data_IF_137812139382
#
_entry.id   IF_137812139382
#
_cell.length_a   1.000
_cell.length_b   1.000
_cell.length_c   1.000
_cell.angle_alpha   90.00
_cell.angle_beta   90.00
_cell.angle_gamma   90.00
#
_symmetry.space_group_name_H-M   'P 1'
#
loop_
_entity.id
_entity.type
_entity.pdbx_description
1 polymer ?
#
# COMPACT_ATOMS: atom_id res chain seq x y z
N UNK A 1 -4.90 -5.67 26.16
CA UNK A 1 -6.47 -5.24 25.89
C UNK A 1 -6.68 -6.37 25.61
N UNK A 2 -7.10 -7.43 26.53
CA UNK A 2 -8.61 -8.58 25.76
C UNK A 2 -9.73 -8.09 25.05
N UNK A 3 -9.46 -8.20 23.56
CA UNK A 3 -10.54 -7.39 22.91
C UNK A 3 -12.20 -8.52 23.06
N UNK A 4 -13.24 -7.88 23.41
CA UNK A 4 -14.32 -8.64 23.26
C UNK A 4 -15.04 -8.95 21.97
N UNK A 5 -15.08 -10.21 22.02
CA UNK A 5 -15.81 -11.03 20.55
C UNK A 5 -17.52 -10.85 20.64
N UNK A 6 -17.87 -9.93 19.49
CA UNK A 6 -19.41 -10.16 19.62
C UNK A 6 -19.98 -11.29 18.66
N UNK A 7 -20.89 -11.74 18.59
CA UNK A 7 -21.21 -12.69 17.31
C UNK A 7 -21.40 -11.29 16.54
N UNK A 8 -21.44 -12.16 15.30
CA UNK A 8 -21.70 -10.66 13.78
C UNK A 8 -22.76 -11.45 13.22
N UNK A 9 -23.86 -10.52 12.47
CA UNK A 9 -24.95 -10.50 11.74
C UNK A 9 -24.19 -11.34 9.87
N UNK A 10 -22.71 -10.52 9.89
CA UNK A 10 -21.99 -11.24 8.50
C UNK A 10 -21.78 -12.37 7.83
N UNK A 11 -21.90 -12.97 6.99
CA UNK A 11 -21.53 -14.04 6.58
C UNK A 11 -19.96 -14.58 7.09
N UNK A 12 -19.39 -15.49 7.49
CA UNK A 12 -18.17 -15.97 8.19
C UNK A 12 -17.76 -16.80 6.96
N UNK A 13 -16.23 -17.05 7.32
CA UNK A 13 -15.87 -18.24 6.03
C UNK A 13 -14.84 -18.45 8.02
N UNK A 14 -15.53 -19.81 8.32
CA UNK A 14 -14.52 -21.09 9.20
C UNK A 14 -12.51 -20.71 8.77
N UNK A 15 -12.68 -21.03 7.80
CA UNK A 15 -11.50 -21.34 7.76
C UNK A 15 -10.43 -19.65 7.35
N UNK A 16 -10.96 -18.57 7.00
CA UNK A 16 -10.17 -17.18 6.96
C UNK A 16 -10.57 -16.39 8.70
N UNK A 17 -11.45 -17.01 9.07
CA UNK A 17 -11.91 -16.38 10.93
C UNK A 17 -10.33 -17.00 11.61
N UNK A 18 -9.92 -18.36 11.34
CA UNK A 18 -8.83 -19.19 12.03
C UNK A 18 -7.46 -18.62 11.72
N UNK A 19 -7.40 -17.68 10.41
CA UNK A 19 -6.31 -17.15 9.89
C UNK A 19 -6.01 -15.14 10.41
N UNK A 20 -7.47 -14.91 10.58
CA UNK A 20 -8.17 -13.54 10.52
C UNK A 20 -6.88 -12.58 11.67
N UNK A 21 -6.40 -12.00 11.23
CA UNK A 21 -5.24 -11.29 12.40
C UNK A 21 -4.12 -12.11 12.58
N UNK A 22 -4.02 -12.78 12.27
CA UNK A 22 -2.50 -14.29 11.86
C UNK A 22 -1.68 -13.32 10.94
N UNK A 23 -0.91 -13.57 11.36
CA UNK A 23 0.54 -13.16 11.03
C UNK A 23 1.98 -14.17 9.88
N UNK A 24 1.57 -14.50 8.43
CA UNK A 24 2.57 -15.21 8.09
C UNK A 24 3.53 -14.55 7.58
N UNK A 25 4.87 -15.16 8.28
CA UNK A 25 6.26 -14.69 7.91
C UNK A 25 6.40 -15.06 6.27
N UNK A 26 7.06 -13.71 5.75
CA UNK A 26 7.54 -14.10 3.98
C UNK A 26 8.90 -13.48 4.09
N UNK A 27 10.09 -14.02 3.29
CA UNK A 27 11.51 -13.67 3.13
C UNK A 27 11.54 -13.76 4.86
N UNK A 28 13.08 -12.78 5.07
CA UNK A 28 13.94 -12.23 6.56
C UNK A 28 12.89 -11.91 7.23
N UNK A 29 12.22 -10.62 6.80
CA UNK A 29 11.58 -9.73 7.54
C UNK A 29 10.32 -9.17 7.47
N UNK A 30 9.86 -9.45 6.06
CA UNK A 30 8.45 -9.59 5.69
C UNK A 30 7.15 -10.57 6.39
N UNK A 31 6.06 -10.26 5.99
CA UNK A 31 5.14 -10.63 6.49
C UNK A 31 3.45 -10.17 5.23
N UNK A 32 2.61 -11.44 5.08
CA UNK A 32 1.71 -11.00 4.57
C UNK A 32 0.47 -11.34 6.08
N UNK A 33 -0.32 -10.51 6.35
CA UNK A 33 -1.78 -10.92 7.13
C UNK A 33 -3.05 -10.54 6.74
N UNK A 34 -3.71 -11.40 7.30
CA UNK A 34 -5.08 -11.22 6.64
C UNK A 34 -5.55 -9.82 7.70
N UNK A 35 -6.39 -8.76 7.17
CA UNK A 35 -6.83 -7.90 8.48
C UNK A 35 -8.32 -8.22 8.54
N UNK A 36 -9.07 -7.97 7.84
CA UNK A 36 -10.58 -8.14 7.18
C UNK A 36 -10.57 -8.38 5.83
N UNK A 37 -11.39 -9.84 5.74
CA UNK A 37 -12.84 -9.82 4.66
C UNK A 37 -13.94 -9.62 4.56
N UNK A 38 -14.50 -9.73 3.63
CA UNK A 38 -15.70 -9.49 3.16
C UNK A 38 -16.27 -10.34 2.36
N UNK A 39 -17.59 -11.48 2.03
CA UNK A 39 -17.82 -12.10 1.13
C UNK A 39 -17.72 -13.39 1.24
N UNK A 40 -18.10 -14.53 0.92
CA UNK A 40 -18.27 -16.01 0.86
C UNK A 40 -18.56 -16.61 -0.57
N UNK A 41 -18.47 -18.06 -1.07
CA UNK A 41 -18.77 -18.51 -2.21
C UNK A 41 -20.61 -18.33 -2.56
N UNK A 42 -21.04 -17.95 -1.25
CA UNK A 42 -22.58 -18.08 -1.45
C UNK A 42 -22.70 -16.11 -1.96
N UNK A 43 -21.88 -15.38 -1.67
CA UNK A 43 -21.95 -13.73 -2.04
C UNK A 43 -21.81 -14.38 -3.53
N UNK A 44 -20.77 -15.31 -3.83
CA UNK A 44 -20.55 -15.42 -5.83
C UNK A 44 -21.71 -15.50 -6.27
N UNK A 45 -21.80 -16.83 -5.76
CA UNK A 45 -23.65 -17.39 -6.52
C UNK A 45 -25.17 -16.46 -6.45
N UNK A 46 -24.69 -15.59 -5.14
CA UNK A 46 -26.06 -14.75 -5.47
C UNK A 46 -25.92 -13.78 -6.22
N UNK A 47 -24.80 -12.91 -6.50
CA UNK A 47 -24.04 -12.02 -7.51
C UNK A 47 -24.43 -12.48 -8.94
N UNK A 48 -24.08 -13.41 -9.23
CA UNK A 48 -24.15 -14.43 -10.35
C UNK A 48 -25.47 -14.81 -10.84
N UNK A 49 -26.49 -15.04 -9.91
CA UNK A 49 -27.69 -14.75 -10.16
C UNK A 49 -29.05 -14.20 -9.58
N UNK A 50 -28.61 -12.96 -9.78
CA UNK A 50 -29.25 -12.10 -9.23
C UNK A 50 -30.96 -11.91 -10.01
N UNK A 51 -30.41 -12.01 -11.25
CA UNK A 51 -31.59 -12.39 -11.78
C UNK A 51 -33.03 -13.52 -11.90
N UNK A 52 -32.49 -14.50 -11.00
CA UNK A 52 -32.93 -15.48 -10.62
C UNK A 52 -33.50 -15.64 -8.95
N UNK A 53 -34.50 -15.20 -8.32
CA UNK A 53 -34.65 -14.90 -7.28
C UNK A 53 -34.31 -15.91 -5.84
N UNK A 54 -34.29 -15.34 -4.96
CA UNK A 54 -33.85 -16.10 -3.46
C UNK A 54 -34.26 -17.93 -3.37
N UNK A 55 -33.77 -18.71 -3.17
CA UNK A 55 -34.54 -20.62 -3.21
C UNK A 55 -33.34 -21.14 -2.42
N UNK A 56 -34.21 -22.01 -1.45
CA UNK A 56 -33.07 -23.22 -0.55
C UNK A 56 -32.60 -24.09 -1.39
N UNK A 57 -31.21 -24.01 -1.55
CA UNK A 57 -30.00 -24.94 -2.22
C UNK A 57 -29.06 -25.48 -1.66
N UNK A 58 -28.44 -26.70 -1.83
CA UNK A 58 -27.67 -27.60 -2.26
C UNK A 58 -26.18 -26.95 -2.23
N UNK A 59 -25.37 -27.44 -1.45
CA UNK A 59 -23.99 -26.43 -1.43
C UNK A 59 -22.81 -27.34 -2.82
N UNK A 60 -23.24 -28.49 -3.28
CA UNK A 60 -22.38 -28.80 -4.75
C UNK A 60 -22.82 -28.05 -5.64
N UNK A 61 -23.94 -27.49 -5.48
CA UNK A 61 -24.40 -26.48 -6.77
C UNK A 61 -23.93 -24.97 -6.32
N UNK A 62 -23.20 -24.58 -5.88
CA UNK A 62 -22.39 -23.56 -5.30
C UNK A 62 -21.24 -23.90 -6.15
N UNK A 63 -20.58 -25.29 -6.12
CA UNK A 63 -18.96 -25.00 -6.47
C UNK A 63 -19.21 -25.33 -7.57
N UNK A 64 -19.85 -25.93 -8.11
CA UNK A 64 -20.82 -25.92 -9.98
C UNK A 64 -20.33 -25.23 -10.31
N UNK A 65 -21.39 -23.85 -9.96
CA UNK A 65 -21.65 -22.81 -10.78
C UNK A 65 -20.72 -21.95 -10.38
N UNK A 66 -19.73 -21.67 -9.68
CA UNK A 66 -18.14 -21.25 -9.41
C UNK A 66 -17.18 -21.32 -10.72
N UNK A 67 -17.04 -23.00 -10.42
CA UNK A 67 -15.95 -23.48 -11.83
C UNK A 67 -16.70 -23.41 -12.95
N UNK A 68 -17.99 -22.86 -13.07
CA UNK A 68 -18.77 -22.61 -14.57
C UNK A 68 -18.14 -21.41 -14.60
N UNK A 69 -18.48 -20.28 -14.10
CA UNK A 69 -18.14 -19.16 -13.84
C UNK A 69 -16.75 -18.67 -14.09
N UNK A 70 -15.98 -19.50 -13.69
CA UNK A 70 -14.52 -19.36 -13.91
C UNK A 70 -14.07 -19.69 -15.17
N UNK A 71 -14.78 -20.34 -15.70
CA UNK A 71 -14.28 -21.52 -17.07
C UNK A 71 -14.77 -20.41 -18.06
N UNK A 72 -15.81 -19.87 -17.89
CA UNK A 72 -16.09 -18.87 -19.00
C UNK A 72 -15.80 -17.09 -18.34
N UNK A 73 -14.59 -17.04 -17.77
CA UNK A 73 -14.69 -15.85 -17.71
C UNK A 73 -15.49 -14.99 -17.10
N UNK A 74 -16.38 -15.01 -16.93
CA UNK A 74 -17.53 -14.62 -15.98
C UNK A 74 -16.89 -14.21 -14.34
N UNK A 75 -16.11 -13.09 -14.88
CA UNK A 75 -15.69 -12.37 -13.23
C UNK A 75 -16.28 -11.78 -12.52
N UNK A 76 -17.00 -11.17 -13.05
CA UNK A 76 -17.88 -9.85 -12.19
C UNK A 76 -18.54 -9.98 -11.06
N UNK A 77 -19.07 -11.37 -10.60
CA UNK A 77 -19.52 -12.16 -9.47
C UNK A 77 -18.46 -12.41 -8.58
N UNK A 78 -17.30 -12.23 -8.68
CA UNK A 78 -16.26 -12.69 -8.20
C UNK A 78 -15.77 -11.53 -7.24
N UNK A 79 -16.06 -10.13 -7.90
CA UNK A 79 -15.74 -8.73 -7.17
C UNK A 79 -16.87 -8.13 -5.94
N UNK A 80 -17.87 -9.40 -5.36
CA UNK A 80 -18.46 -9.44 -4.27
C UNK A 80 -17.38 -10.37 -3.29
N UNK A 81 -16.11 -10.20 -3.18
CA UNK A 81 -15.34 -10.80 -2.49
C UNK A 81 -14.20 -10.10 -2.36
N UNK A 82 -14.17 -9.28 -1.06
CA UNK A 82 -12.72 -8.67 -0.93
C UNK A 82 -11.76 -9.05 0.29
N UNK A 83 -10.66 -8.57 0.20
CA UNK A 83 -9.85 -8.92 1.28
C UNK A 83 -9.17 -7.48 1.34
N UNK A 84 -8.81 -7.25 3.00
CA UNK A 84 -8.14 -6.54 3.58
C UNK A 84 -6.54 -6.87 3.77
N UNK A 85 -5.61 -6.92 3.29
CA UNK A 85 -4.01 -7.40 3.82
C UNK A 85 -3.48 -6.11 4.32
N UNK A 86 -2.45 -6.47 5.49
CA UNK A 86 -1.41 -5.56 5.87
C UNK A 86 -0.34 -6.79 5.79
N UNK A 87 1.03 -6.15 4.70
CA UNK A 87 1.99 -6.37 4.69
C UNK A 87 3.09 -5.71 4.88
N UNK A 88 4.12 -6.32 5.09
CA UNK A 88 5.50 -5.94 5.02
C UNK A 88 6.61 -6.53 4.16
N UNK A 89 6.69 -5.40 3.50
CA UNK A 89 7.66 -6.13 2.13
C UNK A 89 9.25 -5.22 1.60
N UNK A 90 10.26 -5.50 0.67
CA UNK A 90 10.96 -5.01 0.64
C UNK A 90 10.49 -4.24 -0.65
N UNK A 91 10.92 -2.77 -0.96
CA UNK A 91 10.74 -1.66 -1.95
C UNK A 91 10.17 -2.11 -2.97
N UNK A 92 11.77 -2.64 -4.32
CA UNK A 92 11.75 -3.42 -5.29
C UNK A 92 10.38 -4.17 -5.56
N UNK A 93 10.06 -4.85 -4.06
CA UNK A 93 8.42 -5.59 -4.60
C UNK A 93 7.13 -4.96 -4.76
N UNK A 94 7.46 -3.83 -3.50
CA UNK A 94 6.03 -2.80 -3.49
C UNK A 94 6.13 -2.12 -4.72
N UNK A 95 6.91 -1.85 -5.78
CA UNK A 95 7.06 -0.94 -6.49
C UNK A 95 6.34 -2.13 -7.76
N UNK A 96 6.49 -3.36 -7.96
CA UNK A 96 5.83 -4.32 -8.96
C UNK A 96 4.33 -4.40 -8.15
N UNK A 97 4.31 -4.80 -7.44
CA UNK A 97 2.58 -4.74 -6.44
C UNK A 97 1.66 -3.56 -6.76
N UNK A 98 2.28 -2.14 -6.95
CA UNK A 98 1.45 -1.09 -6.99
C UNK A 98 1.05 -1.10 -8.26
N UNK A 99 1.18 -1.71 -9.12
CA UNK A 99 1.06 -1.70 -10.97
C UNK A 99 -0.24 -2.07 -10.66
N UNK A 100 -0.79 -3.06 -9.71
CA UNK A 100 -2.02 -3.43 -9.66
C UNK A 100 -2.94 -2.27 -9.24
N UNK A 101 -3.33 -1.74 -10.04
CA UNK A 101 -4.36 -0.42 -10.31
C UNK A 101 -5.84 -0.81 -9.46
N UNK A 102 -6.37 -1.42 -9.75
CA UNK A 102 -7.55 -1.94 -9.23
C UNK A 102 -7.80 -2.44 -7.67
N UNK A 103 -6.66 -1.89 -6.77
CA UNK A 103 -6.94 -2.46 -5.49
C UNK A 103 -6.55 -0.93 -4.95
N UNK A 104 -7.33 -0.94 -3.55
CA UNK A 104 -7.04 0.12 -2.99
C UNK A 104 -5.98 0.01 -1.78
N UNK A 105 -4.66 0.82 -1.97
CA UNK A 105 -3.65 0.83 -1.23
C UNK A 105 -3.29 1.89 -0.18
N UNK A 106 -2.87 1.48 0.96
CA UNK A 106 -2.41 2.70 2.00
C UNK A 106 -1.21 1.85 2.28
N UNK A 107 -0.45 3.24 2.11
CA UNK A 107 1.27 3.03 2.32
C UNK A 107 1.69 3.66 3.39
N UNK A 108 2.46 3.04 4.29
CA UNK A 108 3.69 3.99 5.05
C UNK A 108 4.93 3.63 4.63
N UNK A 109 5.77 4.30 3.79
CA UNK A 109 7.22 3.50 3.96
C UNK A 109 8.34 4.00 4.93
N UNK A 110 8.86 3.15 5.45
CA UNK A 110 9.86 3.40 6.41
C UNK A 110 10.97 2.84 5.38
N UNK A 111 12.40 3.28 6.00
CA UNK A 111 13.71 3.33 5.45
C UNK A 111 14.63 2.66 7.01
N UNK A 112 15.71 2.11 6.26
CA UNK A 112 16.30 1.52 7.28
C UNK A 112 17.61 2.01 7.05
N UNK A 113 18.48 2.36 8.54
CA UNK A 113 19.51 2.72 8.34
C UNK A 113 20.65 1.58 9.22
N UNK A 114 21.91 1.52 9.22
CA UNK A 114 22.84 0.60 9.72
C UNK A 114 23.05 1.65 10.80
N UNK A 115 23.39 1.40 11.91
CA UNK A 115 24.10 2.12 13.35
C UNK A 115 25.35 1.86 13.58
N UNK A 116 26.54 2.84 13.12
CA UNK A 116 27.91 2.85 13.05
C UNK A 116 28.49 2.45 14.11
N UNK A 117 27.74 2.18 15.13
CA UNK A 117 28.25 1.96 16.67
C UNK A 117 28.25 0.38 16.77
N UNK A 118 27.00 -0.19 16.17
CA UNK A 118 27.02 -1.24 15.81
C UNK A 118 27.81 -2.32 15.14
N UNK A 119 27.92 -1.68 13.96
CA UNK A 119 28.95 -2.10 12.63
C UNK A 119 30.24 -2.42 13.39
N UNK A 120 30.85 -1.02 14.00
CA UNK A 120 32.09 -1.06 14.74
C UNK A 120 32.38 -2.54 15.95
N UNK A 121 31.54 -2.81 16.16
CA UNK A 121 31.47 -3.99 17.27
C UNK A 121 31.11 -5.29 16.22
N UNK A 122 31.25 -5.17 14.79
CA UNK A 122 30.78 -6.28 14.26
C UNK A 122 29.16 -7.04 14.49
N UNK A 123 28.65 -6.29 14.86
CA UNK A 123 26.86 -6.80 14.99
C UNK A 123 25.85 -5.48 14.10
N UNK A 124 25.07 -6.37 13.58
CA UNK A 124 23.87 -5.15 12.91
C UNK A 124 22.95 -4.69 13.95
N UNK A 125 22.82 -3.72 13.85
CA UNK A 125 21.53 -2.23 14.44
C UNK A 125 21.13 -2.01 13.71
N UNK A 126 19.85 -2.31 13.29
CA UNK A 126 18.71 -1.43 12.40
C UNK A 126 18.37 -0.30 13.17
N UNK A 127 18.35 1.03 12.60
CA UNK A 127 17.66 2.01 12.82
C UNK A 127 16.42 2.01 11.83
N UNK A 128 15.06 2.42 12.00
CA UNK A 128 14.30 2.49 10.90
C UNK A 128 13.49 3.59 11.31
N UNK A 129 13.10 4.53 10.23
CA UNK A 129 12.62 5.58 10.02
C UNK A 129 11.56 5.89 8.99
N UNK A 130 9.99 6.67 9.18
CA UNK A 130 9.26 6.83 8.48
C UNK A 130 9.61 7.70 7.57
N UNK A 131 9.20 7.68 6.14
CA UNK A 131 9.85 9.04 5.72
C UNK A 131 8.98 10.01 5.79
N UNK A 132 7.99 10.11 6.10
CA UNK A 132 7.34 11.35 7.20
C UNK A 132 8.36 12.16 8.29
N UNK A 133 8.50 11.64 9.04
CA UNK A 133 9.68 11.52 10.57
C UNK A 133 10.75 12.41 9.51
N UNK A 134 11.41 12.07 8.29
CA UNK A 134 12.73 11.81 8.09
C UNK A 134 12.29 13.06 7.28
N UNK A 135 10.80 13.62 6.50
CA UNK A 135 10.62 15.20 5.98
C UNK A 135 10.73 16.06 7.54
N UNK A 136 9.41 16.00 8.19
CA UNK A 136 10.13 16.39 9.87
C UNK A 136 11.04 16.89 10.21
N UNK A 137 12.29 16.39 10.32
CA UNK A 137 13.73 16.11 10.89
C UNK A 137 14.25 17.16 9.36
N UNK A 138 13.92 17.27 8.29
CA UNK A 138 14.56 18.22 7.43
C UNK A 138 14.04 19.90 7.26
N UNK A 139 13.19 20.00 8.71
CA UNK A 139 12.35 21.24 8.19
C UNK A 139 13.40 21.89 9.53
N UNK A 140 13.49 23.48 9.61
CA UNK A 140 13.38 24.19 10.52
C UNK A 140 13.57 24.07 12.23
N UNK A 141 14.21 23.14 13.11
CA UNK A 141 13.63 23.43 14.87
C UNK A 141 13.72 24.37 14.85
N UNK A 142 12.87 25.41 15.96
CA UNK A 142 12.76 26.52 16.25
C UNK A 142 13.45 26.38 18.26
N UNK A 143 14.11 26.74 18.90
CA UNK A 143 14.52 26.96 20.19
C UNK A 143 13.70 28.20 20.88
N UNK A 144 13.41 27.83 22.05
CA UNK A 144 12.57 28.68 22.78
C UNK A 144 13.54 30.14 22.99
N UNK A 145 14.78 29.87 23.09
CA UNK A 145 15.76 30.85 22.84
C UNK A 145 16.27 31.24 22.09
N UNK A 146 15.72 31.90 21.08
CA UNK A 146 16.34 32.25 19.94
C UNK A 146 18.00 32.65 19.45
N UNK A 147 18.48 33.20 20.79
CA UNK A 147 19.82 33.74 20.53
C UNK A 147 20.99 32.75 20.72
N UNK A 148 20.16 31.61 21.21
CA UNK A 148 21.34 30.79 21.74
C UNK A 148 21.06 29.34 20.40
N UNK A 149 19.84 29.43 19.51
CA UNK A 149 19.83 28.48 18.07
C UNK A 149 21.22 28.72 17.41
N UNK A 150 22.19 28.11 17.11
CA UNK A 150 23.11 27.97 16.53
C UNK A 150 23.05 27.29 14.77
N UNK A 151 22.16 26.23 14.73
CA UNK A 151 21.58 25.18 13.37
C UNK A 151 20.30 24.82 14.17
N UNK A 152 19.30 25.28 13.23
CA UNK A 152 18.26 25.17 12.60
C UNK A 152 17.79 23.69 12.54
N UNK A 153 18.63 23.39 11.29
CA UNK A 153 18.73 22.38 10.74
C UNK A 153 19.76 20.93 11.26
N UNK A 154 20.20 20.89 11.97
CA UNK A 154 20.54 19.63 13.19
C UNK A 154 20.33 18.35 12.74
N UNK A 155 18.97 18.31 13.16
CA UNK A 155 18.36 17.20 12.72
C UNK A 155 18.40 16.65 10.86
N UNK A 156 18.81 17.16 9.99
CA UNK A 156 18.91 17.24 8.84
C UNK A 156 19.86 16.70 8.94
N UNK A 157 20.79 17.58 9.38
CA UNK A 157 22.08 17.20 9.14
C UNK A 157 22.74 15.88 9.91
N UNK A 158 22.13 15.37 10.94
CA UNK A 158 21.70 14.15 11.86
C UNK A 158 21.88 13.28 10.74
N UNK A 159 20.43 13.08 10.04
CA UNK A 159 20.09 12.18 9.17
C UNK A 159 20.81 11.92 8.06
N UNK A 160 21.61 13.08 7.18
CA UNK A 160 22.06 12.95 5.98
C UNK A 160 23.13 12.48 6.19
N UNK A 161 23.69 12.38 7.16
CA UNK A 161 25.02 11.48 7.69
C UNK A 161 24.51 9.82 8.23
N UNK A 162 23.67 9.51 8.54
CA UNK A 162 23.53 8.14 8.73
C UNK A 162 23.77 7.16 6.86
N UNK A 163 23.77 5.92 7.76
CA UNK A 163 24.31 4.66 6.43
C UNK A 163 22.84 4.51 6.11
N UNK A 164 21.84 4.76 4.94
CA UNK A 164 20.80 4.45 4.87
C UNK A 164 21.09 3.25 3.95
N UNK A 165 20.32 1.76 4.01
CA UNK A 165 20.58 0.49 3.51
C UNK A 165 19.84 0.42 2.19
N UNK A 166 20.63 0.15 1.51
CA UNK A 166 20.11 0.12 -0.01
C UNK A 166 20.43 -1.59 -0.58
N UNK A 167 19.40 -2.30 -1.77
CA UNK A 167 20.20 -2.86 -2.47
C UNK A 167 20.60 -2.75 -4.03
N UNK A 168 21.56 -3.22 -4.27
CA UNK A 168 21.90 -2.98 -5.78
C UNK A 168 20.81 -3.60 -6.55
N UNK A 169 20.01 -3.28 -7.21
CA UNK A 169 19.33 -4.31 -8.34
C UNK A 169 20.00 -5.04 -8.88
N UNK A 170 21.05 -5.21 -9.57
CA UNK A 170 21.69 -5.76 -10.68
C UNK A 170 22.36 -6.95 -9.73
N UNK A 171 23.22 -6.60 -8.69
CA UNK A 171 23.77 -7.58 -8.12
C UNK A 171 23.48 -8.54 -7.13
N UNK A 172 22.13 -7.98 -6.21
CA UNK A 172 21.56 -7.94 -5.49
C UNK A 172 21.91 -7.92 -3.77
N UNK A 173 23.30 -7.32 -3.64
CA UNK A 173 24.57 -6.87 -2.55
C UNK A 173 23.41 -5.68 -1.78
N UNK A 174 23.72 -5.93 -0.48
CA UNK A 174 23.49 -4.50 0.28
C UNK A 174 24.60 -3.69 0.12
N UNK A 175 24.06 -2.70 0.27
CA UNK A 175 24.94 -1.39 -0.06
C UNK A 175 24.75 -0.20 0.63
N UNK A 176 25.53 0.83 1.43
CA UNK A 176 24.93 1.84 1.86
C UNK A 176 24.75 2.78 1.28
N UNK A 177 23.84 3.86 0.90
CA UNK A 177 23.92 5.06 0.81
C UNK A 177 23.59 6.20 1.33
N UNK A 178 22.92 7.07 1.56
CA UNK A 178 22.88 8.53 2.46
C UNK A 178 21.58 9.35 1.54
N UNK A 179 20.86 9.89 2.72
CA UNK A 179 19.54 10.27 1.92
C UNK A 179 20.23 11.83 1.54
N UNK A 180 19.98 12.33 0.43
CA UNK A 180 20.81 13.29 -0.21
C UNK A 180 19.20 14.44 -0.08
N UNK A 181 18.12 14.05 -0.11
CA UNK A 181 16.85 15.12 -0.07
C UNK A 181 15.33 14.51 0.49
N UNK A 182 14.32 15.28 1.05
CA UNK A 182 13.26 14.70 0.77
C UNK A 182 11.98 16.08 1.03
N UNK A 183 11.46 15.87 -0.70
CA UNK A 183 10.36 16.61 -0.31
C UNK A 183 9.28 16.56 -0.47
N UNK A 184 8.17 17.19 -0.03
CA UNK A 184 6.72 17.08 0.30
C UNK A 184 5.94 17.66 -1.33
N UNK A 185 5.43 16.96 -1.72
CA UNK A 185 4.75 17.38 -3.03
C UNK A 185 3.08 18.34 -2.67
N UNK A 186 3.23 18.40 -1.57
CA UNK A 186 2.00 19.33 -0.59
C UNK A 186 0.79 18.96 -1.26
N UNK A 187 -0.30 20.12 -1.43
CA UNK A 187 -1.50 19.54 -1.77
C UNK A 187 -1.39 19.89 -3.23
N UNK A 188 -2.08 19.22 -4.46
CA UNK A 188 -1.82 19.28 -5.87
C UNK A 188 -3.17 19.37 -6.07
N UNK A 189 -3.72 20.53 -6.89
CA UNK A 189 -4.92 20.77 -7.51
C UNK A 189 -5.17 19.24 -8.36
N UNK A 190 -6.68 19.54 -8.20
CA UNK A 190 -7.20 18.49 -9.18
C UNK A 190 -8.09 18.78 -9.79
N UNK A 191 -7.67 18.35 -11.23
CA UNK A 191 -8.60 19.45 -12.21
C UNK A 191 -9.84 17.98 -12.52
N UNK A 192 -10.93 19.09 -13.52
CA UNK A 192 -12.10 17.98 -14.00
C UNK A 192 -12.21 18.27 -14.87
N UNK A 193 -11.64 17.26 -16.04
CA UNK A 193 -11.82 17.59 -17.84
C UNK A 193 -13.05 16.97 -17.76
N UNK A 194 -13.94 17.36 -18.83
CA UNK A 194 -15.05 17.05 -19.30
C UNK A 194 -15.35 16.64 -20.72
N UNK A 195 -14.91 15.09 -21.34
CA UNK A 195 -15.05 15.12 -22.42
C UNK A 195 -16.39 15.54 -23.27
N UNK A 196 -16.46 15.60 -24.41
CA UNK A 196 -18.06 16.18 -25.41
C UNK A 196 -18.91 15.29 -25.37
N UNK A 197 -18.46 13.90 -25.43
CA UNK A 197 -19.43 12.52 -24.43
C UNK A 197 -19.80 13.05 -23.35
N UNK A 198 -19.68 13.82 -22.65
CA UNK A 198 -20.35 14.23 -20.71
C UNK A 198 -19.39 13.31 -19.92
N UNK A 199 -18.29 12.64 -20.21
CA UNK A 199 -17.48 11.81 -19.76
C UNK A 199 -16.74 12.73 -18.47
N UNK A 200 -16.49 12.47 -17.70
CA UNK A 200 -15.40 13.36 -16.86
C UNK A 200 -14.19 12.41 -16.50
N UNK A 201 -13.20 12.94 -16.16
CA UNK A 201 -12.00 12.44 -15.75
C UNK A 201 -10.96 13.50 -14.42
N UNK A 202 -10.92 13.38 -13.33
CA UNK A 202 -9.91 13.62 -12.41
C UNK A 202 -9.40 13.38 -12.37
N UNK A 203 -7.71 14.65 -12.24
CA UNK A 203 -6.43 14.28 -12.82
C UNK A 203 -5.56 15.68 -12.14
N UNK A 204 -4.42 15.31 -11.46
CA UNK A 204 -3.61 16.46 -11.27
C UNK A 204 -3.41 17.20 -12.32
N UNK A 205 -2.69 18.20 -12.81
CA UNK A 205 -2.42 18.71 -14.15
C UNK A 205 -1.20 18.04 -14.22
N UNK A 206 -0.13 17.21 -13.68
CA UNK A 206 0.71 16.53 -14.44
C UNK A 206 0.26 14.93 -15.14
N UNK A 207 -0.77 14.68 -14.93
CA UNK A 207 -1.02 13.69 -15.81
C UNK A 207 -0.84 13.64 -17.00
N UNK A 208 -0.63 12.57 -18.03
CA UNK A 208 -0.32 12.37 -19.32
C UNK A 208 -1.61 12.22 -19.77
N UNK A 209 -2.54 12.90 -21.21
CA UNK A 209 -3.52 12.65 -21.53
C UNK A 209 -2.88 12.47 -23.26
N UNK A 210 -4.04 11.45 -23.99
CA UNK A 210 -3.55 11.52 -25.17
C UNK A 210 -4.87 12.84 -26.17
N UNK A 211 -4.22 14.00 -26.30
CA UNK A 211 -4.87 15.26 -27.05
C UNK A 211 -4.95 14.83 -28.55
N UNK A 212 -5.29 15.33 -29.19
CA UNK A 212 -5.67 15.18 -31.00
C UNK A 212 -3.68 15.82 -31.23
N UNK A 213 -3.34 16.60 -30.58
CA UNK A 213 -1.76 16.95 -30.96
C UNK A 213 -0.83 15.93 -30.89
N UNK A 214 -1.14 14.63 -29.78
CA UNK A 214 -0.36 13.93 -29.24
C UNK A 214 -0.34 13.47 -27.53
N UNK A 215 0.12 13.09 -26.96
CA UNK A 215 0.49 12.77 -25.51
C UNK A 215 0.71 14.55 -24.54
N UNK A 216 -0.19 15.31 -24.10
CA UNK A 216 0.36 16.13 -23.44
C UNK A 216 -0.43 15.98 -22.08
N UNK A 217 0.17 16.98 -21.40
CA UNK A 217 -0.25 17.17 -19.70
C UNK A 217 -1.19 18.34 -19.93
N UNK A 218 -2.23 19.03 -18.57
CA UNK A 218 -3.40 19.59 -18.40
C UNK A 218 -2.41 20.97 -18.38
N UNK A 219 -1.39 21.46 -17.97
CA UNK A 219 -0.45 22.31 -17.94
C UNK A 219 0.31 23.20 -18.94
N UNK A 220 -0.38 22.58 -20.39
CA UNK A 220 0.11 22.63 -21.81
C UNK A 220 -0.94 22.96 -22.89
N UNK A 221 -2.31 22.55 -22.18
CA UNK A 221 -4.07 22.61 -22.61
C UNK A 221 -4.62 23.75 -22.59
#
# INVERSE_FOLDING_TARGET
MSQRTHPTRRPTVPAAEEILGGYFPVLDHGFVALVDYMGTDDSVERAARVSYGYGTRKVSATRGLIRYLRRHLHTTPSEMVEFKFHCAMPMFVARQWIRHRTACLAEGTEVYFDLPGAEARGRRQLYKLPIEEIWRRFQPTRNRRPDKQRNPFFRRDRVKRMKLRQIDEDTLAFQHTRVVDVYRNGVKPVFRMVLEDGKSIEATADHRFLFAGGWDTLRGA
#
